data_IF_911869108575
#
_entry.id   IF_911869108575
#
_cell.length_a   1.000
_cell.length_b   1.000
_cell.length_c   1.000
_cell.angle_alpha   90.00
_cell.angle_beta   90.00
_cell.angle_gamma   90.00
#
_symmetry.space_group_name_H-M   'P 1'
#
loop_
_entity.id
_entity.type
_entity.pdbx_description
1 polymer ?
#
# COMPACT_ATOMS: atom_id res chain seq x y z
N UNK A 1 -0.05 -8.05 81.79
CA UNK A 1 -1.34 -7.89 80.83
C UNK A 1 -1.02 -7.09 79.39
N UNK A 2 -1.38 -8.05 78.57
CA UNK A 2 -0.68 -8.62 76.88
C UNK A 2 -0.64 -6.87 76.54
N UNK A 3 0.73 -6.39 75.88
CA UNK A 3 0.17 -5.73 74.68
C UNK A 3 0.21 -6.10 73.31
N UNK A 4 -0.65 -6.27 72.76
CA UNK A 4 -0.51 -6.66 71.34
C UNK A 4 -0.24 -5.34 70.43
N UNK A 5 1.15 -5.61 69.47
CA UNK A 5 1.79 -4.41 68.54
C UNK A 5 1.15 -5.60 67.37
N UNK A 6 0.07 -4.67 66.58
CA UNK A 6 -0.09 -5.28 65.46
C UNK A 6 0.47 -4.61 64.56
N UNK A 7 1.80 -4.87 63.40
CA UNK A 7 2.55 -4.58 62.75
C UNK A 7 1.97 -4.28 61.33
N UNK A 8 1.18 -3.02 60.88
CA UNK A 8 0.56 -2.89 59.38
C UNK A 8 2.16 -2.79 58.56
N UNK A 9 1.92 -4.17 57.99
CA UNK A 9 2.78 -4.26 56.55
C UNK A 9 2.18 -3.72 55.23
N UNK A 10 2.57 -2.33 54.89
CA UNK A 10 2.09 -1.59 53.67
C UNK A 10 2.90 -2.57 52.44
N UNK A 11 2.15 -2.90 51.83
CA UNK A 11 2.54 -3.41 50.27
C UNK A 11 2.65 -2.14 49.70
N UNK A 12 3.49 -1.80 49.23
CA UNK A 12 4.29 -0.63 48.17
C UNK A 12 3.86 -1.39 47.18
N UNK A 13 2.56 -1.58 46.00
CA UNK A 13 2.61 -1.56 44.61
C UNK A 13 3.24 -0.66 44.14
N UNK A 14 4.38 -1.23 43.37
CA UNK A 14 5.54 -0.34 42.76
C UNK A 14 4.86 -0.94 41.23
N UNK A 15 4.00 0.08 40.20
CA UNK A 15 3.31 0.00 39.08
C UNK A 15 4.91 -0.19 38.36
N UNK A 16 5.59 -1.01 37.86
CA UNK A 16 6.63 -0.72 36.53
C UNK A 16 6.14 -0.12 35.48
N UNK A 17 5.69 1.01 35.49
CA UNK A 17 5.91 1.70 34.00
C UNK A 17 6.98 1.25 32.99
N UNK A 18 6.41 0.87 32.08
CA UNK A 18 7.05 0.36 30.87
C UNK A 18 7.59 1.25 30.37
N UNK A 19 8.83 1.80 30.53
CA UNK A 19 9.45 2.85 29.34
C UNK A 19 9.81 2.47 28.45
N UNK A 20 8.97 2.67 26.96
CA UNK A 20 9.40 2.50 26.18
C UNK A 20 10.55 3.00 25.74
N UNK A 21 11.76 2.46 25.50
CA UNK A 21 13.08 2.79 25.34
C UNK A 21 13.26 3.72 23.63
N UNK A 22 12.86 5.35 23.54
CA UNK A 22 12.42 5.48 22.06
C UNK A 22 13.68 5.92 21.64
N UNK A 23 14.44 5.52 21.38
CA UNK A 23 15.86 5.93 20.46
C UNK A 23 15.36 6.42 19.34
N UNK A 24 15.99 7.96 19.24
CA UNK A 24 16.16 8.67 17.82
C UNK A 24 17.03 7.97 17.39
N UNK A 25 16.98 8.36 15.64
CA UNK A 25 17.75 7.82 14.75
C UNK A 25 17.30 8.49 13.43
N UNK A 26 18.29 9.10 12.77
CA UNK A 26 18.06 9.63 11.46
C UNK A 26 17.42 8.34 10.25
N UNK A 27 16.34 8.73 9.53
CA UNK A 27 15.83 7.65 8.97
C UNK A 27 16.57 7.08 7.36
N UNK A 28 17.51 7.89 7.29
CA UNK A 28 18.51 7.50 5.96
C UNK A 28 19.70 6.40 6.24
N UNK A 29 19.21 6.00 8.05
CA UNK A 29 20.37 5.53 8.05
C UNK A 29 19.62 4.06 8.55
N UNK A 30 18.28 3.90 7.98
CA UNK A 30 17.42 2.86 8.03
C UNK A 30 17.56 2.19 6.40
N UNK A 31 18.43 0.48 6.76
CA UNK A 31 18.28 -0.17 5.68
C UNK A 31 16.90 -0.89 5.36
N UNK A 32 15.85 0.13 5.18
CA UNK A 32 14.44 -0.34 4.99
C UNK A 32 14.41 -0.86 3.42
N UNK A 33 14.24 -2.29 3.17
CA UNK A 33 13.96 -3.34 2.31
C UNK A 33 12.83 -3.24 1.37
N UNK A 34 13.47 -2.48 0.10
CA UNK A 34 12.27 -2.40 -1.38
C UNK A 34 12.78 -3.91 -1.83
N UNK A 35 11.70 -4.21 -2.50
CA UNK A 35 11.94 -5.34 -3.78
C UNK A 35 12.32 -5.03 -4.89
N UNK A 36 13.82 -6.05 -5.16
CA UNK A 36 14.66 -5.49 -6.71
C UNK A 36 14.10 -6.41 -7.40
N UNK A 37 13.20 -5.89 -8.56
CA UNK A 37 13.03 -7.19 -9.85
C UNK A 37 13.46 -5.86 -11.15
N UNK A 38 13.58 -6.70 -12.84
CA UNK A 38 13.56 -6.12 -13.55
C UNK A 38 12.15 -6.17 -14.14
N UNK A 39 11.50 -7.42 -14.02
CA UNK A 39 10.28 -8.01 -14.23
C UNK A 39 9.82 -8.95 -13.19
N UNK A 40 8.52 -8.10 -13.35
CA UNK A 40 7.39 -9.41 -11.90
C UNK A 40 5.98 -9.46 -13.18
N UNK A 41 5.51 -10.90 -12.70
CA UNK A 41 4.28 -11.58 -12.84
C UNK A 41 3.18 -11.88 -11.57
N UNK A 42 2.43 -11.42 -11.57
CA UNK A 42 1.56 -11.51 -10.28
C UNK A 42 -0.19 -12.14 -10.71
N UNK A 43 0.05 -12.91 -10.04
CA UNK A 43 -1.83 -13.46 -10.00
C UNK A 43 -2.15 -13.07 -8.48
N UNK A 44 -3.19 -12.34 -8.45
CA UNK A 44 -3.63 -12.29 -6.83
C UNK A 44 -5.89 -12.60 -7.16
N UNK A 45 -5.86 -12.35 -5.83
CA UNK A 45 -7.47 -12.03 -6.24
C UNK A 45 -7.63 -10.27 -5.55
N UNK A 46 -8.35 -9.91 -5.77
CA UNK A 46 -8.93 -8.34 -5.01
C UNK A 46 -10.43 -7.96 -5.38
N UNK A 47 -10.22 -7.67 -3.97
CA UNK A 47 -11.34 -6.76 -3.55
C UNK A 47 -11.79 -5.48 -3.88
N UNK A 48 -12.49 -4.73 -4.67
CA UNK A 48 -12.66 -3.65 -4.50
C UNK A 48 -14.20 -3.31 -4.04
N UNK A 49 -14.14 -1.97 -3.12
CA UNK A 49 -15.45 -1.46 -1.97
C UNK A 49 -15.11 -0.35 -1.81
N UNK A 50 -16.40 0.09 -2.40
CA UNK A 50 -17.41 1.21 -2.65
C UNK A 50 -17.54 1.45 -1.71
N UNK A 51 -18.68 2.48 -1.00
CA UNK A 51 -19.77 2.68 -0.07
C UNK A 51 -21.58 1.74 -0.27
N UNK A 52 -21.37 1.69 -1.77
CA UNK A 52 -22.38 0.96 -1.90
C UNK A 52 -22.45 -0.51 -2.98
N UNK A 53 -21.11 -0.96 -3.61
CA UNK A 53 -20.63 -1.81 -4.18
C UNK A 53 -19.51 -2.71 -3.89
N UNK A 54 -19.43 -3.73 -3.52
CA UNK A 54 -18.24 -4.54 -3.78
C UNK A 54 -17.78 -5.31 -5.03
N UNK A 55 -17.16 -5.48 -6.00
CA UNK A 55 -16.59 -6.15 -6.74
C UNK A 55 -15.11 -6.88 -6.40
N UNK A 56 -15.37 -7.93 -6.86
CA UNK A 56 -14.42 -9.30 -6.86
C UNK A 56 -13.71 -9.83 -8.06
N UNK A 57 -12.80 -9.54 -8.33
CA UNK A 57 -12.04 -10.03 -9.37
C UNK A 57 -10.93 -10.61 -9.07
N UNK A 58 -10.16 -11.68 -10.45
CA UNK A 58 -8.79 -12.02 -10.49
C UNK A 58 -8.12 -11.32 -11.52
N UNK A 59 -6.97 -11.12 -10.64
CA UNK A 59 -5.93 -10.14 -11.52
C UNK A 59 -4.67 -10.78 -11.62
N UNK A 60 -4.42 -10.79 -13.13
CA UNK A 60 -3.26 -11.27 -13.86
C UNK A 60 -2.29 -9.84 -13.82
N UNK A 61 -1.45 -9.64 -13.15
CA UNK A 61 -0.34 -8.12 -13.22
C UNK A 61 1.08 -8.93 -13.94
N UNK A 62 1.52 -7.60 -14.43
CA UNK A 62 2.70 -7.96 -15.19
C UNK A 62 3.44 -6.19 -15.10
N UNK A 63 4.68 -6.51 -14.70
CA UNK A 63 5.27 -5.21 -14.44
C UNK A 63 6.91 -5.52 -14.49
N UNK A 64 7.17 -3.86 -15.37
CA UNK A 64 8.56 -3.90 -15.56
C UNK A 64 8.90 -2.94 -14.46
N UNK A 65 9.99 -3.30 -13.61
CA UNK A 65 10.01 -2.03 -12.63
C UNK A 65 10.31 -0.54 -12.99
N UNK A 66 9.52 0.42 -12.61
CA UNK A 66 9.66 1.51 -13.11
C UNK A 66 9.64 2.18 -14.31
N UNK A 67 8.65 1.54 -15.35
CA UNK A 67 8.56 1.66 -16.58
C UNK A 67 6.87 1.17 -16.94
N UNK A 68 6.01 0.10 -16.65
CA UNK A 68 4.99 -0.31 -17.23
C UNK A 68 4.10 -1.52 -16.15
N UNK A 69 3.27 -1.47 -15.90
CA UNK A 69 2.57 -2.07 -14.89
C UNK A 69 1.21 -2.36 -15.87
N UNK A 70 1.08 -3.92 -16.33
CA UNK A 70 -0.37 -4.29 -17.77
C UNK A 70 -0.53 -5.31 -16.85
N UNK A 71 -2.37 -4.80 -16.82
CA UNK A 71 -2.90 -6.06 -16.56
C UNK A 71 -4.06 -6.67 -17.38
N UNK A 72 -4.73 -7.52 -16.47
CA UNK A 72 -5.99 -8.17 -16.98
C UNK A 72 -6.93 -8.52 -15.57
N UNK A 73 -7.91 -7.72 -15.90
CA UNK A 73 -8.96 -8.59 -14.49
C UNK A 73 -10.12 -9.28 -15.16
N UNK A 74 -9.79 -10.19 -14.34
CA UNK A 74 -11.49 -11.10 -14.76
C UNK A 74 -12.15 -11.43 -13.63
N UNK A 75 -13.52 -11.59 -13.90
CA UNK A 75 -14.43 -11.63 -12.79
C UNK A 75 -15.03 -13.13 -12.52
N UNK A 76 -16.16 -13.70 -11.97
CA UNK A 76 -16.48 -15.09 -11.86
C UNK A 76 -16.20 -16.19 -13.07
N UNK A 77 -16.11 -17.07 -13.48
CA UNK A 77 -15.34 -18.39 -14.33
C UNK A 77 -14.25 -18.02 -15.33
N UNK A 78 -13.78 -16.69 -14.89
CA UNK A 78 -12.71 -16.50 -15.73
C UNK A 78 -13.18 -15.66 -17.33
N UNK A 79 -14.03 -14.78 -17.20
CA UNK A 79 -14.51 -13.74 -18.48
C UNK A 79 -13.79 -12.62 -17.89
N UNK A 80 -13.29 -12.53 -18.76
CA UNK A 80 -11.96 -10.94 -18.72
C UNK A 80 -13.05 -9.80 -19.19
N UNK A 81 -12.83 -9.42 -18.36
CA UNK A 81 -13.78 -7.84 -17.79
C UNK A 81 -12.96 -6.61 -18.39
N UNK A 82 -11.42 -6.28 -18.16
CA UNK A 82 -10.99 -5.33 -18.05
C UNK A 82 -9.60 -5.91 -18.57
N UNK A 83 -9.03 -5.04 -19.54
CA UNK A 83 -7.31 -5.26 -19.55
C UNK A 83 -6.81 -3.50 -19.50
N UNK A 84 -5.76 -3.37 -18.68
CA UNK A 84 -5.06 -2.07 -18.43
C UNK A 84 -3.69 -2.23 -18.50
N UNK A 85 -2.76 -1.48 -18.76
CA UNK A 85 -1.56 -0.46 -19.20
C UNK A 85 -1.56 0.59 -18.81
N UNK A 86 -1.01 0.63 -17.53
CA UNK A 86 -0.43 1.76 -16.76
C UNK A 86 1.06 1.96 -16.71
N UNK A 87 1.25 3.33 -17.69
CA UNK A 87 3.04 4.13 -17.96
C UNK A 87 2.81 4.89 -16.88
N UNK A 88 4.21 6.02 -16.97
CA UNK A 88 4.32 6.73 -15.93
C UNK A 88 3.44 8.02 -16.52
N UNK A 89 3.15 7.97 -17.54
CA UNK A 89 2.35 9.21 -18.20
C UNK A 89 0.51 8.84 -18.43
N UNK A 90 0.78 7.71 -18.12
CA UNK A 90 -0.80 7.49 -18.18
C UNK A 90 -1.66 6.29 -18.08
N UNK A 91 -3.10 6.09 -17.46
CA UNK A 91 -3.64 4.94 -17.39
C UNK A 91 -4.42 4.58 -18.96
N UNK A 92 -4.37 3.48 -19.63
CA UNK A 92 -5.32 2.84 -20.37
C UNK A 92 -5.91 1.63 -20.15
N UNK A 93 -7.38 1.90 -19.69
CA UNK A 93 -8.50 0.61 -19.78
C UNK A 93 -9.20 -0.12 -20.77
N UNK A 94 -9.02 -0.82 -21.32
CA UNK A 94 -9.94 -1.59 -21.99
C UNK A 94 -11.19 -2.37 -21.42
N UNK A 95 -12.38 -1.99 -21.29
CA UNK A 95 -13.30 -2.36 -20.57
C UNK A 95 -13.75 -3.05 -21.94
N UNK A 96 -13.71 -4.74 -21.89
CA UNK A 96 -14.10 -5.77 -22.93
C UNK A 96 -15.53 -5.84 -23.00
N UNK A 97 -16.45 -5.74 -21.85
CA UNK A 97 -17.56 -6.27 -21.25
C UNK A 97 -18.38 -5.12 -22.44
N UNK A 98 -18.20 -4.00 -21.96
CA UNK A 98 -18.72 -2.64 -22.68
C UNK A 98 -18.37 -2.32 -23.99
N UNK A 99 -17.14 -3.08 -24.49
CA UNK A 99 -16.46 -2.08 -25.47
C UNK A 99 -16.16 -1.00 -25.75
N UNK A 100 -15.44 -0.68 -24.68
CA UNK A 100 -14.90 0.97 -24.46
C UNK A 100 -13.70 0.91 -24.13
N UNK A 101 -12.57 1.81 -24.51
CA UNK A 101 -11.28 2.57 -24.24
C UNK A 101 -11.45 3.46 -23.95
N UNK A 102 -10.55 3.85 -22.56
CA UNK A 102 -10.45 4.86 -22.09
C UNK A 102 -8.72 4.93 -22.15
N UNK A 103 -8.85 6.55 -22.06
CA UNK A 103 -7.18 7.25 -21.42
C UNK A 103 -7.50 8.27 -20.63
N UNK A 104 -6.12 7.96 -19.11
CA UNK A 104 -6.38 9.21 -18.59
C UNK A 104 -5.23 9.69 -18.48
N UNK A 105 -4.81 10.59 -18.22
CA UNK A 105 -3.28 10.95 -17.39
C UNK A 105 -3.49 10.93 -15.48
N UNK A 106 -2.42 10.84 -15.31
CA UNK A 106 -2.62 10.80 -13.54
C UNK A 106 -3.48 12.29 -12.87
N UNK A 107 -3.71 13.72 -13.84
CA UNK A 107 -4.38 14.28 -12.82
C UNK A 107 -5.93 14.02 -12.81
N UNK A 108 -6.09 13.26 -14.19
CA UNK A 108 -7.78 12.98 -14.09
C UNK A 108 -7.79 11.37 -13.16
N UNK A 109 -6.85 11.00 -12.95
CA UNK A 109 -6.86 9.28 -11.93
C UNK A 109 -6.97 10.44 -10.67
N UNK A 110 -6.32 11.47 -10.29
CA UNK A 110 -6.29 12.06 -9.05
C UNK A 110 -7.44 12.98 -8.78
N UNK A 111 -8.01 13.26 -9.81
CA UNK A 111 -9.30 13.69 -9.42
C UNK A 111 -10.37 13.06 -9.25
N UNK A 112 -10.64 11.88 -9.78
CA UNK A 112 -11.28 10.66 -9.23
C UNK A 112 -11.45 10.18 -7.95
N UNK A 113 -10.30 10.20 -7.50
CA UNK A 113 -9.92 9.27 -6.21
C UNK A 113 -9.68 10.85 -5.24
N UNK A 114 -9.63 11.73 -5.79
CA UNK A 114 -9.73 13.02 -4.79
C UNK A 114 -8.19 12.70 -4.03
N UNK A 115 -7.18 12.26 -4.46
CA UNK A 115 -5.84 11.93 -3.83
C UNK A 115 -4.78 12.01 -4.85
N UNK A 116 -3.49 12.32 -4.93
CA UNK A 116 -2.27 12.20 -5.51
C UNK A 116 -2.13 11.01 -5.86
N UNK A 117 -2.56 10.16 -6.96
CA UNK A 117 -1.95 9.13 -7.64
C UNK A 117 -1.14 9.09 -8.96
N UNK A 118 -0.14 8.56 -8.08
CA UNK A 118 0.97 8.39 -9.35
C UNK A 118 1.50 6.91 -10.30
N UNK A 119 2.40 6.83 -11.04
CA UNK A 119 3.02 5.77 -10.97
C UNK A 119 3.81 4.88 -9.96
N UNK A 120 4.34 5.30 -9.52
CA UNK A 120 4.96 5.37 -7.86
C UNK A 120 4.58 4.81 -6.83
N UNK A 121 3.56 5.31 -6.89
CA UNK A 121 2.41 4.92 -5.61
C UNK A 121 1.76 3.59 -6.22
N UNK A 122 1.13 3.36 -7.22
CA UNK A 122 0.25 1.92 -7.63
C UNK A 122 1.93 1.18 -7.16
N UNK A 123 2.78 1.14 -8.15
CA UNK A 123 4.11 0.34 -7.87
C UNK A 123 4.30 -0.33 -6.54
N UNK A 124 4.54 0.60 -6.01
CA UNK A 124 5.03 0.70 -4.39
C UNK A 124 3.64 -0.16 -3.73
N UNK A 125 2.06 0.40 -3.90
CA UNK A 125 1.72 -0.52 -3.30
C UNK A 125 1.28 -1.82 -3.52
N UNK A 126 1.38 -2.29 -4.77
CA UNK A 126 1.43 -3.82 -5.44
C UNK A 126 2.86 -4.29 -4.81
N UNK A 127 4.00 -3.90 -4.30
CA UNK A 127 4.91 -4.81 -3.81
C UNK A 127 5.44 -4.48 -2.36
N UNK A 128 4.71 -3.59 -1.97
CA UNK A 128 4.76 -3.06 -0.49
C UNK A 128 5.77 -2.56 -0.25
N UNK A 129 6.13 -1.45 -0.95
CA UNK A 129 7.73 -1.21 -1.48
C UNK A 129 7.14 0.56 -0.70
N UNK A 130 8.02 1.57 -0.09
CA UNK A 130 7.95 2.72 0.87
C UNK A 130 7.11 3.99 -0.74
N UNK A 131 6.00 4.59 -0.38
CA UNK A 131 5.00 5.23 -1.38
C UNK A 131 6.23 6.61 -1.77
N UNK A 132 6.97 6.79 -0.46
CA UNK A 132 8.17 8.04 -1.26
C UNK A 132 9.18 7.85 -0.83
N UNK A 133 10.55 7.90 -1.47
CA UNK A 133 11.72 8.20 -0.46
C UNK A 133 12.03 8.88 0.52
N UNK A 134 12.61 8.38 1.51
CA UNK A 134 13.69 8.66 2.70
C UNK A 134 14.28 9.64 1.82
N UNK A 135 14.58 10.92 2.73
CA UNK A 135 14.98 12.17 2.27
C UNK A 135 15.69 12.58 3.61
N UNK A 136 16.84 13.33 3.70
CA UNK A 136 17.49 13.92 4.72
C UNK A 136 16.70 14.54 5.86
N UNK A 137 16.96 14.53 7.14
CA UNK A 137 15.56 15.34 8.19
C UNK A 137 14.53 14.45 8.42
N UNK A 138 14.68 13.74 7.68
CA UNK A 138 13.33 12.62 7.88
C UNK A 138 13.13 12.21 9.23
N UNK A 139 12.41 12.42 10.22
CA UNK A 139 12.26 11.74 11.02
C UNK A 139 12.56 10.34 11.60
N UNK A 140 13.27 9.43 12.12
CA UNK A 140 12.69 8.40 13.03
C UNK A 140 12.96 7.85 13.79
N UNK A 141 11.70 7.34 14.67
CA UNK A 141 11.93 6.62 16.19
C UNK A 141 12.07 4.97 16.18
N UNK A 142 12.88 4.29 17.06
CA UNK A 142 12.40 3.10 17.43
C UNK A 142 11.49 2.50 18.30
N UNK A 143 10.75 2.25 18.32
CA UNK A 143 9.63 1.70 18.99
C UNK A 143 8.86 0.27 19.38
N UNK A 144 9.26 -0.44 20.46
CA UNK A 144 9.05 -1.98 20.30
C UNK A 144 9.86 -2.38 19.19
N UNK A 145 8.97 -3.00 18.44
CA UNK A 145 9.23 -4.37 17.33
C UNK A 145 9.78 -3.20 16.14
N UNK A 146 9.05 -1.67 15.74
CA UNK A 146 9.40 -1.22 14.74
C UNK A 146 10.07 0.13 14.43
N UNK A 147 10.33 0.51 13.27
CA UNK A 147 10.91 2.05 13.14
C UNK A 147 9.18 2.50 12.66
N UNK A 148 9.13 3.99 13.19
CA UNK A 148 8.21 4.51 13.28
C UNK A 148 9.27 6.02 12.10
N UNK A 149 9.01 6.22 10.66
CA UNK A 149 9.27 7.05 10.41
C UNK A 149 8.57 7.88 9.72
N UNK A 150 8.78 9.25 9.75
CA UNK A 150 7.86 10.44 9.51
C UNK A 150 8.14 11.37 8.77
N UNK A 151 7.32 11.66 7.42
CA UNK A 151 7.54 12.48 6.35
C UNK A 151 6.28 13.63 6.42
N UNK A 152 6.92 14.98 6.31
CA UNK A 152 6.16 15.64 5.64
C UNK A 152 6.95 16.40 4.29
N UNK A 153 5.58 15.99 3.52
CA UNK A 153 5.65 16.04 1.79
C UNK A 153 4.64 17.00 1.61
N UNK A 154 4.73 18.61 0.71
CA UNK A 154 4.13 19.04 0.10
C UNK A 154 2.56 19.50 1.03
N UNK A 155 1.74 19.00 0.86
CA UNK A 155 0.08 18.58 1.63
C UNK A 155 -0.13 17.56 2.90
N UNK A 156 0.93 16.53 2.94
CA UNK A 156 0.26 15.11 3.54
C UNK A 156 1.48 15.12 4.22
N UNK A 157 1.16 14.55 5.90
CA UNK A 157 1.66 13.58 6.76
C UNK A 157 2.42 11.91 6.20
N UNK A 158 2.71 11.71 6.30
CA UNK A 158 2.49 10.47 6.02
C UNK A 158 4.05 9.32 7.39
N UNK A 159 3.43 8.78 7.81
CA UNK A 159 3.49 7.78 8.90
C UNK A 159 4.44 6.19 8.21
N UNK A 160 5.09 5.44 8.16
CA UNK A 160 5.42 4.53 7.67
C UNK A 160 5.89 3.75 8.83
N UNK A 161 5.47 2.20 9.01
CA UNK A 161 6.27 1.84 10.32
C UNK A 161 6.35 0.56 9.84
N UNK A 162 7.83 0.32 9.95
CA UNK A 162 8.60 -0.76 9.38
C UNK A 162 9.50 -1.81 10.29
N UNK A 163 9.41 -3.12 10.29
CA UNK A 163 9.26 -3.83 10.94
C UNK A 163 10.68 -4.29 11.00
N UNK A 164 11.37 -4.34 12.40
CA UNK A 164 12.76 -4.23 12.82
C UNK A 164 14.11 -5.50 12.22
N UNK A 165 12.59 -6.69 12.41
CA UNK A 165 13.41 -8.08 11.98
C UNK A 165 13.53 -8.35 10.64
N UNK A 166 12.66 -8.03 10.16
CA UNK A 166 13.00 -8.13 8.46
C UNK A 166 13.06 -7.02 7.63
N UNK A 167 12.66 -5.82 8.19
CA UNK A 167 12.97 -4.24 7.29
C UNK A 167 11.78 -3.74 5.99
N UNK A 168 11.17 -4.78 6.39
CA UNK A 168 9.90 -4.44 5.67
C UNK A 168 8.73 -3.22 6.42
N UNK A 169 8.01 -2.64 5.02
CA UNK A 169 7.02 -1.79 5.48
C UNK A 169 5.74 -2.68 6.00
N UNK A 170 5.34 -2.13 7.03
CA UNK A 170 4.12 -3.04 7.61
C UNK A 170 3.00 -2.44 7.47
N UNK A 171 2.96 -0.99 7.37
CA UNK A 171 1.96 0.22 7.64
C UNK A 171 2.27 1.60 6.89
N UNK A 172 1.52 1.87 6.30
CA UNK A 172 1.22 3.55 5.93
C UNK A 172 0.04 4.08 6.56
N UNK A 173 0.04 5.39 6.70
CA UNK A 173 -0.84 6.26 7.36
C UNK A 173 -0.20 7.36 6.38
N UNK A 174 -1.19 8.59 5.57
CA UNK A 174 -0.92 9.06 4.94
C UNK A 174 -2.08 9.79 4.92
N UNK A 175 -2.12 11.70 5.47
CA UNK A 175 -3.45 12.48 5.83
C UNK A 175 -3.09 13.97 5.15
N UNK A 176 -3.80 14.24 4.50
CA UNK A 176 -3.67 15.66 3.94
C UNK A 176 -4.24 16.38 4.82
N UNK A 177 -3.26 17.85 5.09
CA UNK A 177 -3.01 18.99 6.22
C UNK A 177 -4.03 19.60 6.00
N UNK A 178 -4.96 19.85 5.01
CA UNK A 178 -5.81 20.60 4.91
C UNK A 178 -7.37 20.53 5.02
N UNK A 179 -7.73 18.87 4.37
CA UNK A 179 -8.77 17.86 4.05
C UNK A 179 -9.10 16.75 5.32
N UNK A 180 -7.84 16.17 5.88
CA UNK A 180 -8.19 15.43 6.93
C UNK A 180 -8.23 13.94 6.20
N UNK A 181 -8.33 14.38 4.71
CA UNK A 181 -8.28 12.83 3.71
C UNK A 181 -7.04 12.43 3.99
N UNK A 182 -7.16 10.74 4.00
CA UNK A 182 -6.04 9.72 4.32
C UNK A 182 -6.46 8.78 3.39
N UNK A 183 -4.73 8.01 2.97
CA UNK A 183 -4.63 6.92 2.92
C UNK A 183 -3.90 6.24 3.82
N UNK A 184 -4.52 4.40 3.99
CA UNK A 184 -4.03 3.97 4.59
C UNK A 184 -3.57 2.54 4.29
N UNK A 185 -2.88 2.16 3.97
CA UNK A 185 -2.01 0.68 3.50
C UNK A 185 -1.77 -0.14 4.55
N UNK A 186 -1.99 -1.35 5.00
CA UNK A 186 -1.41 -2.42 5.45
C UNK A 186 -1.12 -3.68 4.66
N UNK A 187 0.43 -4.09 5.29
CA UNK A 187 1.07 -4.95 4.43
C UNK A 187 1.20 -6.25 5.46
N UNK A 188 0.72 -7.41 5.09
CA UNK A 188 0.67 -8.69 5.41
C UNK A 188 1.11 -9.75 4.98
N UNK A 189 1.16 -11.21 5.74
CA UNK A 189 1.73 -12.31 5.15
C UNK A 189 2.93 -12.46 4.12
N UNK A 190 3.97 -11.82 4.72
CA UNK A 190 4.88 -11.78 3.72
C UNK A 190 5.82 -13.07 3.43
N UNK A 191 6.04 -13.72 2.41
CA UNK A 191 6.24 -14.42 1.54
C UNK A 191 7.92 -14.05 0.96
N UNK A 192 8.51 -14.83 0.33
CA UNK A 192 9.96 -14.05 -0.44
C UNK A 192 9.83 -14.69 -1.62
N UNK A 193 10.07 -14.13 -2.68
CA UNK A 193 10.98 -14.07 -4.24
C UNK A 193 12.37 -13.74 -4.03
N UNK A 194 13.19 -14.94 -4.58
CA UNK A 194 14.59 -14.49 -4.87
C UNK A 194 14.90 -14.05 -3.60
N UNK A 195 14.55 -14.48 -2.64
CA UNK A 195 15.35 -14.16 -0.77
C UNK A 195 14.88 -13.04 -0.35
N UNK A 196 13.81 -11.70 -1.22
CA UNK A 196 13.57 -11.14 -0.67
C UNK A 196 11.72 -11.14 -0.26
N UNK A 197 11.76 -9.99 0.80
CA UNK A 197 10.67 -10.30 1.43
C UNK A 197 9.47 -9.61 0.74
N UNK A 198 8.35 -10.00 0.49
CA UNK A 198 7.00 -9.64 -0.61
C UNK A 198 5.74 -9.94 0.18
N UNK A 199 4.96 -8.98 0.59
CA UNK A 199 3.71 -9.04 0.89
C UNK A 199 2.62 -9.72 0.14
N UNK A 200 1.52 -10.77 0.89
CA UNK A 200 1.23 -11.67 -0.09
C UNK A 200 -0.15 -11.13 0.20
N UNK A 201 -0.79 -10.40 1.45
CA UNK A 201 -1.59 -9.94 1.42
C UNK A 201 -1.84 -7.90 1.91
N UNK A 202 -2.38 -7.42 0.91
CA UNK A 202 -2.41 -5.72 0.58
C UNK A 202 -3.80 -5.18 1.38
N UNK A 203 -4.01 -4.35 1.70
CA UNK A 203 -5.06 -3.33 2.20
C UNK A 203 -4.81 -2.24 2.03
N UNK A 204 -5.59 -1.53 1.13
CA UNK A 204 -5.49 0.06 1.23
C UNK A 204 -7.19 0.54 1.28
N UNK A 205 -7.25 1.77 2.04
CA UNK A 205 -8.44 2.43 2.72
C UNK A 205 -8.04 4.07 2.15
N UNK A 206 -9.11 4.61 1.47
CA UNK A 206 -8.83 5.88 1.35
C UNK A 206 -10.33 6.34 1.82
N UNK A 207 -9.83 7.26 2.58
CA UNK A 207 -10.94 7.68 3.36
C UNK A 207 -10.97 9.26 2.69
N UNK A 208 -12.24 9.98 2.70
CA UNK A 208 -12.29 11.10 1.89
C UNK A 208 -13.67 11.96 2.88
N UNK A 209 -13.02 13.30 3.49
CA UNK A 209 -14.11 13.94 4.38
C UNK A 209 -14.80 15.05 3.41
N UNK A 210 -16.28 14.64 3.14
CA UNK A 210 -16.43 16.07 2.82
C UNK A 210 -18.24 16.51 3.96
N UNK A 211 -18.53 17.61 3.17
CA UNK A 211 -19.91 18.00 3.59
C UNK A 211 -21.08 17.01 3.96
N UNK A 212 -20.63 16.01 3.65
CA UNK A 212 -22.02 14.83 3.61
C UNK A 212 -21.26 13.78 4.58
N UNK A 213 -20.25 13.87 4.99
CA UNK A 213 -19.84 12.88 5.94
C UNK A 213 -18.05 12.20 5.32
N UNK A 214 -18.12 10.80 5.93
CA UNK A 214 -16.76 10.03 5.51
C UNK A 214 -17.22 8.79 4.34
N UNK A 215 -16.55 9.47 3.61
CA UNK A 215 -16.87 8.74 2.01
C UNK A 215 -15.60 7.59 2.33
N UNK A 216 -15.62 6.25 1.89
CA UNK A 216 -14.65 4.97 2.35
C UNK A 216 -14.35 4.52 1.12
N UNK A 217 -13.22 4.44 0.49
CA UNK A 217 -12.89 3.34 -0.52
C UNK A 217 -11.75 2.36 -0.05
N UNK A 218 -11.96 0.98 -0.34
CA UNK A 218 -11.40 0.38 0.32
C UNK A 218 -11.16 -0.54 -1.01
N UNK A 219 -9.65 -1.18 -0.80
CA UNK A 219 -8.91 -2.12 -1.62
C UNK A 219 -8.58 -3.87 -1.15
N UNK A 220 -8.77 -4.53 -1.43
CA UNK A 220 -8.08 -5.64 -0.62
C UNK A 220 -7.72 -6.61 -2.01
N UNK A 221 -6.12 -6.60 -1.57
CA UNK A 221 -5.03 -7.79 -2.84
C UNK A 221 -4.39 -8.88 -1.83
N UNK A 222 -5.12 -10.16 -2.34
CA UNK A 222 -4.44 -11.42 -1.27
C UNK A 222 -3.81 -12.04 -3.60
N UNK A 223 -2.03 -11.60 -3.21
CA UNK A 223 -1.48 -12.75 -3.82
C UNK A 223 -1.49 -14.29 -3.73
N UNK A 224 -1.52 -14.73 -4.86
CA UNK A 224 -1.83 -15.98 -5.18
C UNK A 224 -0.40 -16.75 -5.61
N UNK A 225 0.39 -15.69 -6.21
CA UNK A 225 1.47 -16.32 -6.99
C UNK A 225 2.60 -14.94 -7.35
N UNK A 226 3.71 -14.60 -7.31
CA UNK A 226 5.12 -13.61 -7.56
C UNK A 226 6.19 -15.03 -8.13
N UNK A 227 6.33 -14.00 -9.02
CA UNK A 227 7.49 -14.61 -10.02
C UNK A 227 8.03 -13.07 -10.79
N UNK A 228 9.33 -13.88 -10.18
CA UNK A 228 10.56 -12.44 -10.92
C UNK A 228 11.13 -13.19 -11.78
N UNK A 229 11.50 -12.39 -12.99
CA UNK A 229 12.70 -12.83 -13.99
C UNK A 229 13.56 -11.29 -14.28
N UNK A 230 14.52 -11.39 -14.77
CA UNK A 230 15.57 -11.00 -15.78
C UNK A 230 15.61 -11.10 -17.01
N UNK A 231 14.57 -11.87 -17.63
CA UNK A 231 14.67 -11.92 -19.03
C UNK A 231 13.17 -11.45 -19.53
N UNK A 232 13.00 -10.38 -20.24
CA UNK A 232 11.75 -9.67 -21.11
C UNK A 232 10.83 -10.33 -21.03
N UNK A 233 9.77 -9.81 -20.25
CA UNK A 233 8.17 -10.58 -20.63
C UNK A 233 7.67 -9.75 -21.52
N UNK A 234 6.08 -9.95 -22.37
CA UNK A 234 5.16 -8.93 -22.85
C UNK A 234 4.24 -7.99 -22.36
N UNK A 235 3.90 -7.46 -22.46
CA UNK A 235 3.08 -6.36 -22.36
C UNK A 235 1.74 -6.42 -23.59
N UNK A 236 1.33 -7.21 -24.11
CA UNK A 236 0.23 -7.00 -25.20
C UNK A 236 -1.06 -5.99 -24.59
N UNK A 237 -1.05 -4.95 -25.44
CA UNK A 237 -2.27 -3.87 -25.36
C UNK A 237 -2.09 -3.46 -27.06
N UNK A 238 -3.62 -3.79 -27.41
CA UNK A 238 -3.80 -3.60 -28.62
C UNK A 238 -5.91 -3.09 -28.55
N UNK A 239 -5.74 -2.01 -29.05
CA UNK A 239 -7.30 -1.26 -29.29
C UNK A 239 -7.71 -2.21 -29.96
N UNK A 240 -8.85 -2.87 -30.16
CA UNK A 240 -9.76 -3.17 -31.49
C UNK A 240 -10.25 -2.42 -31.93
N UNK A 241 -10.84 -2.28 -33.17
CA UNK A 241 -11.00 -0.95 -33.60
C UNK A 241 -12.81 -0.58 -33.73
N UNK A 242 -13.35 -2.33 -33.01
CA UNK A 242 -14.37 -2.23 -32.75
C UNK A 242 -15.10 -1.78 -31.04
N UNK A 243 -13.98 -0.68 -30.78
CA UNK A 243 -14.22 -0.15 -29.14
C UNK A 243 -14.42 1.22 -29.53
N UNK A 244 -15.30 1.67 -28.74
CA UNK A 244 -15.61 2.99 -28.89
C UNK A 244 -14.70 3.98 -27.74
N UNK A 245 -13.79 4.82 -28.22
CA UNK A 245 -13.06 5.90 -27.63
C UNK A 245 -13.81 6.86 -26.56
N UNK A 246 -13.10 6.87 -25.43
CA UNK A 246 -14.31 7.53 -24.49
C UNK A 246 -13.50 8.41 -24.22
#
# INVERSE_FOLDING_TARGET
MSLLVIGAFLLQSCSKKITVFTRSTDAKDLNIKSLSFDYLTIKSKVEFKETHKTTNATAQIRMRKDSVIWFNLSGALGVQGVRGIITKDSVKILNKVEKKYFTYDFKEVSKEFQFPIDFELIQAILVGDMPKPIEDGNDAKSVGKKYIVKQNIDNFYITNYINKENMKLEEVNVTEKETDNSLKLLYKDFGTINEQGVPYSIFAALIHHNEFGELETQLTIDHIKLEASDKPIKFPFTVPKKYEVQ
#
